data_IF_663379369076
#
_entry.id   IF_663379369076
#
_cell.length_a   1.000
_cell.length_b   1.000
_cell.length_c   1.000
_cell.angle_alpha   90.00
_cell.angle_beta   90.00
_cell.angle_gamma   90.00
#
_symmetry.space_group_name_H-M   'P 1'
#
loop_
_entity.id
_entity.type
_entity.pdbx_description
1 polymer ?
#
# COMPACT_ATOMS: atom_id res chain seq x y z
N UNK A 1 25.82 -13.00 -45.69
CA UNK A 1 25.65 -10.88 -45.21
C UNK A 1 24.06 -11.53 -44.60
N UNK A 2 24.37 -11.59 -43.16
CA UNK A 2 22.73 -11.12 -42.55
C UNK A 2 22.31 -10.01 -42.64
N UNK A 3 21.09 -9.79 -42.81
CA UNK A 3 19.94 -8.52 -42.56
C UNK A 3 20.19 -7.94 -41.66
N UNK A 4 20.39 -6.55 -41.91
CA UNK A 4 20.12 -5.44 -40.75
C UNK A 4 18.94 -5.21 -40.10
N UNK A 5 18.76 -5.90 -38.86
CA UNK A 5 17.21 -6.22 -38.12
C UNK A 5 17.14 -4.85 -37.93
N UNK A 6 16.27 -3.70 -38.40
CA UNK A 6 15.80 -2.53 -37.95
C UNK A 6 15.74 -2.67 -36.01
N UNK A 7 15.97 -1.90 -35.75
CA UNK A 7 15.45 -1.77 -34.23
C UNK A 7 14.12 -1.73 -33.67
N UNK A 8 13.38 -3.04 -32.92
CA UNK A 8 12.33 -2.59 -32.38
C UNK A 8 12.46 -1.73 -31.74
N UNK A 9 11.64 -0.50 -31.91
CA UNK A 9 11.79 0.28 -30.31
C UNK A 9 11.20 -0.25 -29.38
N UNK A 10 12.36 -0.77 -28.38
CA UNK A 10 12.00 -0.98 -27.31
C UNK A 10 11.51 0.30 -25.70
N UNK A 11 10.13 0.27 -25.67
CA UNK A 11 9.74 0.69 -24.49
C UNK A 11 10.69 0.92 -23.37
N UNK A 12 11.03 2.00 -23.61
CA UNK A 12 12.36 2.87 -22.03
C UNK A 12 11.06 2.82 -21.03
N UNK A 13 11.26 2.13 -19.90
CA UNK A 13 10.16 2.14 -18.98
C UNK A 13 10.41 3.20 -18.00
N UNK A 14 11.81 3.87 -18.36
CA UNK A 14 12.25 4.66 -16.97
C UNK A 14 12.13 6.13 -17.72
N UNK A 15 11.66 6.16 -19.26
CA UNK A 15 11.18 7.16 -19.31
C UNK A 15 10.00 7.21 -19.79
N UNK A 16 9.01 6.22 -19.57
CA UNK A 16 7.67 6.31 -19.34
C UNK A 16 7.44 6.74 -17.85
N UNK A 17 8.02 5.99 -16.74
CA UNK A 17 7.83 6.56 -15.18
C UNK A 17 8.06 8.19 -15.17
N UNK A 18 9.19 8.53 -15.82
CA UNK A 18 9.29 10.10 -16.14
C UNK A 18 7.82 10.84 -16.42
N UNK A 19 7.48 10.49 -17.25
CA UNK A 19 6.64 10.77 -18.33
C UNK A 19 5.06 11.14 -17.57
N UNK A 20 4.83 10.02 -16.76
CA UNK A 20 3.31 9.85 -15.66
C UNK A 20 3.87 10.70 -14.33
N UNK A 21 5.05 10.84 -13.88
CA UNK A 21 5.31 11.52 -12.59
C UNK A 21 5.27 13.00 -13.50
N UNK A 22 6.05 13.38 -14.53
CA UNK A 22 5.65 14.56 -14.81
C UNK A 22 3.97 15.42 -15.09
N UNK A 23 3.79 14.39 -15.49
CA UNK A 23 2.09 14.78 -15.70
C UNK A 23 1.39 14.61 -14.11
N UNK A 24 1.57 13.89 -13.27
CA UNK A 24 1.39 13.93 -12.23
C UNK A 24 1.56 15.29 -11.56
N UNK A 25 2.71 15.64 -11.50
CA UNK A 25 3.06 16.84 -11.16
C UNK A 25 2.38 18.35 -11.38
N UNK A 26 1.69 17.99 -13.13
CA UNK A 26 1.50 19.65 -13.10
C UNK A 26 -0.12 19.18 -13.06
N UNK A 27 -0.88 18.12 -12.27
CA UNK A 27 -2.29 18.45 -12.09
C UNK A 27 -2.13 18.35 -10.64
N UNK A 28 -1.26 18.88 -9.90
CA UNK A 28 -0.76 18.52 -8.46
C UNK A 28 -1.15 17.39 -7.77
N UNK A 29 -1.34 16.06 -8.79
CA UNK A 29 -1.63 15.27 -8.44
C UNK A 29 -0.23 14.05 -7.90
N UNK A 30 0.75 14.87 -7.34
CA UNK A 30 1.97 14.22 -6.65
C UNK A 30 1.35 14.34 -5.25
N UNK A 31 1.16 15.14 -4.40
CA UNK A 31 0.73 15.50 -2.70
C UNK A 31 0.03 14.48 -2.28
N UNK A 32 -1.19 13.80 -3.32
CA UNK A 32 -2.28 12.86 -2.09
C UNK A 32 -2.53 11.96 -3.01
N UNK A 33 -2.46 10.50 -2.46
CA UNK A 33 -3.47 9.15 -2.85
C UNK A 33 -5.20 10.07 -3.02
N UNK A 34 -5.49 9.62 -4.06
CA UNK A 34 -6.90 10.03 -3.99
C UNK A 34 -7.62 9.36 -2.61
N UNK A 35 -8.65 10.04 -1.75
CA UNK A 35 -9.25 9.23 -0.68
C UNK A 35 -9.69 8.17 -0.89
N UNK A 36 -10.11 8.06 -2.22
CA UNK A 36 -10.84 6.80 -2.92
C UNK A 36 -9.90 4.98 -2.84
N UNK A 37 -8.47 5.80 -3.17
CA UNK A 37 -7.82 4.85 -3.06
C UNK A 37 -7.19 4.22 -2.20
N UNK A 38 -7.59 5.37 -0.90
CA UNK A 38 -6.66 5.24 0.41
C UNK A 38 -7.51 4.21 1.46
N UNK A 39 -9.16 5.03 1.23
CA UNK A 39 -10.21 3.79 1.70
C UNK A 39 -9.83 2.50 1.33
N UNK A 40 -9.52 2.12 0.11
CA UNK A 40 -9.35 1.12 -1.03
C UNK A 40 -8.14 0.39 0.02
N UNK A 41 -7.08 0.75 0.33
CA UNK A 41 -5.78 0.33 1.02
C UNK A 41 -5.74 -0.23 2.44
N UNK A 42 -7.11 0.69 2.95
CA UNK A 42 -7.08 0.75 4.22
C UNK A 42 -8.09 -0.74 4.63
N UNK A 43 -8.85 -1.12 3.84
CA UNK A 43 -9.86 -1.99 4.06
C UNK A 43 -8.84 -3.46 3.42
N UNK A 44 -7.75 -2.97 2.78
CA UNK A 44 -7.17 -4.43 1.96
C UNK A 44 -6.04 -4.39 3.15
N UNK A 45 -5.54 -3.49 4.06
CA UNK A 45 -4.77 -4.16 5.31
C UNK A 45 -5.32 -4.55 6.33
N UNK A 46 -6.61 -4.33 6.99
CA UNK A 46 -7.77 -4.71 7.20
C UNK A 46 -7.99 -5.88 7.71
N UNK A 47 -8.25 -6.33 6.12
CA UNK A 47 -8.38 -7.98 5.57
C UNK A 47 -7.12 -8.44 5.89
N UNK A 48 -6.24 -8.37 5.50
CA UNK A 48 -4.64 -9.21 5.98
C UNK A 48 -4.51 -9.28 7.69
N UNK A 49 -5.06 -7.92 8.06
CA UNK A 49 -4.91 -7.97 9.74
C UNK A 49 -5.42 -9.47 10.08
N UNK A 50 -7.16 -9.37 9.62
CA UNK A 50 -8.01 -10.50 9.83
C UNK A 50 -7.62 -11.79 9.60
N UNK A 51 -7.02 -11.98 8.60
CA UNK A 51 -6.44 -13.43 8.56
C UNK A 51 -5.73 -14.03 8.95
N UNK A 52 -4.65 -12.66 9.74
CA UNK A 52 -4.16 -13.46 10.97
C UNK A 52 -4.82 -13.82 12.28
N UNK A 53 -5.86 -13.61 11.98
CA UNK A 53 -6.97 -14.30 13.58
C UNK A 53 -7.80 -14.75 13.26
N UNK A 54 -8.59 -15.13 11.95
CA UNK A 54 -9.75 -15.65 11.72
C UNK A 54 -10.12 -17.04 11.82
N UNK A 55 -9.04 -17.98 12.15
CA UNK A 55 -9.15 -19.21 12.85
C UNK A 55 -8.84 -19.13 14.40
N UNK A 56 -8.27 -18.62 14.76
CA UNK A 56 -8.41 -18.52 16.13
C UNK A 56 -9.54 -18.53 17.23
N UNK A 57 -9.08 -19.89 18.11
CA UNK A 57 -10.48 -20.10 19.10
C UNK A 57 -10.77 -18.87 19.50
N UNK A 58 -11.72 -18.32 20.12
CA UNK A 58 -12.33 -17.17 20.65
C UNK A 58 -11.27 -16.82 21.80
N UNK A 59 -10.64 -15.27 21.83
CA UNK A 59 -9.58 -14.98 22.83
C UNK A 59 -8.78 -16.08 23.80
N UNK A 60 -7.82 -16.71 22.48
CA UNK A 60 -6.19 -17.80 22.99
C UNK A 60 -5.54 -16.05 23.23
N UNK A 61 -5.71 -15.16 23.78
CA UNK A 61 -4.48 -14.24 23.40
C UNK A 61 -3.04 -15.04 24.03
N UNK A 62 -2.96 -15.76 24.81
CA UNK A 62 -1.84 -16.29 25.38
C UNK A 62 -1.29 -17.45 24.21
N UNK A 63 -2.03 -18.07 23.50
CA UNK A 63 -1.29 -18.27 21.98
C UNK A 63 -0.71 -17.91 20.99
N UNK A 64 -1.66 -16.43 20.67
CA UNK A 64 -1.19 -15.60 19.70
C UNK A 64 -0.09 -14.66 20.81
N UNK A 65 0.22 -14.68 21.87
CA UNK A 65 1.62 -13.57 22.19
C UNK A 65 2.48 -14.29 22.83
N UNK A 66 2.48 -15.84 22.35
CA UNK A 66 3.93 -17.35 22.27
C UNK A 66 3.82 -17.36 20.91
N UNK A 67 3.56 -17.18 20.13
CA UNK A 67 3.52 -17.20 18.75
C UNK A 67 4.14 -15.76 18.17
N UNK A 68 5.54 -15.93 18.07
CA UNK A 68 6.29 -14.47 18.18
C UNK A 68 6.26 -14.42 16.41
N UNK A 69 6.44 -15.09 15.58
CA UNK A 69 5.66 -15.07 13.41
C UNK A 69 4.33 -14.35 13.73
N UNK A 70 3.53 -15.12 14.70
CA UNK A 70 2.09 -14.94 14.31
C UNK A 70 2.38 -13.10 14.63
N UNK A 71 2.69 -12.52 15.80
CA UNK A 71 2.82 -11.43 16.44
C UNK A 71 3.61 -10.60 15.50
N UNK A 72 4.88 -10.89 15.39
CA UNK A 72 5.27 -9.85 13.90
C UNK A 72 4.23 -9.68 12.35
N UNK A 73 3.66 -10.78 12.12
CA UNK A 73 2.39 -10.12 11.24
C UNK A 73 1.06 -9.29 11.69
N UNK A 74 0.56 -9.59 12.91
CA UNK A 74 -0.45 -8.88 13.13
C UNK A 74 0.20 -7.40 13.59
N UNK A 75 1.35 -7.49 14.04
CA UNK A 75 2.33 -5.95 14.27
C UNK A 75 2.64 -5.24 12.82
N UNK A 76 2.62 -5.83 11.75
CA UNK A 76 2.92 -5.49 10.49
C UNK A 76 1.50 -4.79 10.41
N UNK A 77 0.42 -5.62 9.61
CA UNK A 77 -0.33 -5.88 9.05
C UNK A 77 -1.18 -4.27 10.06
N UNK A 78 -1.22 -3.80 11.35
CA UNK A 78 -1.71 -3.11 12.27
C UNK A 78 -1.18 -1.67 11.79
N UNK A 79 0.23 -1.59 11.71
CA UNK A 79 1.37 -0.62 11.35
C UNK A 79 0.60 -0.35 10.05
N UNK A 80 0.54 -1.36 8.78
CA UNK A 80 0.23 -0.60 7.26
C UNK A 80 -1.27 -0.01 7.50
N UNK A 81 -2.31 -0.58 8.43
CA UNK A 81 -3.93 -0.22 8.63
C UNK A 81 -3.37 1.82 9.08
N UNK A 82 -2.77 1.26 10.04
CA UNK A 82 -2.49 2.73 10.86
C UNK A 82 -1.75 4.25 9.63
N UNK A 83 -0.92 3.23 9.24
CA UNK A 83 -0.19 4.28 7.80
C UNK A 83 -0.87 4.54 7.21
N UNK A 84 -2.00 3.88 6.55
CA UNK A 84 -2.83 4.50 5.60
C UNK A 84 -4.16 5.16 6.04
N UNK A 85 -4.28 4.93 7.43
CA UNK A 85 -5.54 6.14 7.99
C UNK A 85 -4.48 7.64 7.83
N UNK A 86 -3.30 7.47 8.82
CA UNK A 86 -2.66 8.85 8.44
C UNK A 86 -2.35 9.38 7.20
N UNK A 87 -2.19 8.75 5.92
CA UNK A 87 -1.89 9.23 4.93
C UNK A 87 -3.28 9.44 4.13
N UNK A 88 -4.51 9.06 4.56
CA UNK A 88 -5.88 9.54 4.28
C UNK A 88 -6.37 10.88 5.10
N UNK A 89 -5.96 10.94 6.27
CA UNK A 89 -6.33 12.02 7.47
C UNK A 89 -5.30 13.30 6.79
N UNK A 90 -4.33 12.98 6.49
CA UNK A 90 -3.59 14.15 5.55
C UNK A 90 -3.84 14.46 4.02
N UNK A 91 -4.28 13.42 3.21
CA UNK A 91 -4.70 14.09 2.31
C UNK A 91 -6.16 14.80 2.10
N UNK A 92 -7.13 14.52 3.56
CA UNK A 92 -8.57 15.21 3.87
C UNK A 92 -8.01 15.95 4.75
N UNK A 93 -7.06 16.76 5.10
CA UNK A 93 -6.72 17.86 6.13
C UNK A 93 -7.82 17.63 7.32
N UNK A 94 -7.33 16.14 7.79
CA UNK A 94 -8.43 15.68 9.15
C UNK A 94 -7.61 15.39 10.03
N UNK A 95 -7.24 16.40 11.40
CA UNK A 95 -6.64 15.90 12.27
C UNK A 95 -7.17 14.67 13.11
N UNK A 96 -6.36 13.71 13.39
CA UNK A 96 -6.91 12.28 14.39
C UNK A 96 -6.71 12.75 15.69
N UNK A 97 -7.66 12.57 16.87
CA UNK A 97 -7.53 13.05 18.11
C UNK A 97 -6.15 11.72 18.58
N UNK A 98 -5.53 11.70 19.72
CA UNK A 98 -4.78 11.26 20.03
C UNK A 98 -5.09 10.33 21.18
#
# INVERSE_FOLDING_TARGET
>A
MPEEFESEQYLDFDKLKEKVRHFKRKRDWEEFEAPKDLAIAISVEASELLEMLQWMKENDLEEIKQNGEVMKKIKSELEDVVKNCQRMAQSLGIELEK
#
